data_IF_860875845834
#
_entry.id   IF_860875845834
#
_cell.length_a   1.000
_cell.length_b   1.000
_cell.length_c   1.000
_cell.angle_alpha   90.00
_cell.angle_beta   90.00
_cell.angle_gamma   90.00
#
_symmetry.space_group_name_H-M   'P 1'
#
loop_
_entity.id
_entity.type
_entity.pdbx_description
1 polymer ?
#
# COMPACT_ATOMS: atom_id res chain seq x y z
N UNK A 1 -15.03 -4.97 58.49
CA UNK A 1 -15.58 -5.56 57.18
C UNK A 1 -14.64 -5.11 55.94
N UNK A 2 -13.48 -5.75 55.16
CA UNK A 2 -12.47 -4.73 54.51
C UNK A 2 -13.30 -5.94 53.19
N UNK A 3 -14.02 -5.06 52.02
CA UNK A 3 -13.87 -5.32 51.00
C UNK A 3 -12.75 -4.72 49.38
N UNK A 4 -11.66 -6.39 49.87
CA UNK A 4 -11.23 -6.14 48.27
C UNK A 4 -11.68 -6.27 47.35
N UNK A 5 -11.13 -5.10 46.65
CA UNK A 5 -11.87 -5.49 44.97
C UNK A 5 -10.89 -5.78 44.15
N UNK A 6 -11.00 -6.66 43.44
CA UNK A 6 -9.89 -6.92 42.32
C UNK A 6 -10.18 -6.64 41.33
N UNK A 7 -9.08 -5.45 40.65
CA UNK A 7 -9.36 -4.63 39.32
C UNK A 7 -8.49 -6.33 38.43
N UNK A 8 -9.13 -6.89 37.48
CA UNK A 8 -8.56 -7.65 36.43
C UNK A 8 -8.14 -6.84 35.54
N UNK A 9 -7.29 -5.90 35.04
CA UNK A 9 -7.05 -5.74 33.95
C UNK A 9 -6.61 -6.38 32.86
N UNK A 10 -8.03 -6.32 31.90
CA UNK A 10 -8.02 -7.28 30.92
C UNK A 10 -6.60 -6.61 29.45
N UNK A 11 -6.25 -7.10 29.55
CA UNK A 11 -4.78 -6.84 28.20
C UNK A 11 -5.89 -7.38 27.02
N UNK A 12 -6.05 -6.41 26.71
CA UNK A 12 -6.69 -6.63 25.01
C UNK A 12 -5.26 -6.24 24.30
N UNK A 13 -4.91 -7.55 23.55
CA UNK A 13 -4.21 -8.01 22.35
C UNK A 13 -4.60 -7.18 21.64
N UNK A 14 -4.24 -6.41 20.93
CA UNK A 14 -4.56 -5.63 19.78
C UNK A 14 -4.02 -7.14 18.69
N UNK A 15 -5.32 -7.62 18.42
CA UNK A 15 -4.81 -8.62 17.28
C UNK A 15 -4.56 -8.31 15.87
N UNK A 16 -3.33 -8.22 15.43
CA UNK A 16 -2.65 -7.84 14.46
C UNK A 16 -3.53 -8.58 13.57
N UNK A 17 -4.30 -7.90 12.00
CA UNK A 17 -5.35 -8.47 11.55
C UNK A 17 -4.50 -9.20 10.40
N UNK A 18 -4.86 -10.37 10.70
CA UNK A 18 -3.93 -11.77 9.88
C UNK A 18 -4.20 -11.57 8.29
N UNK A 19 -2.93 -12.02 7.37
CA UNK A 19 -3.37 -11.72 6.08
C UNK A 19 -4.09 -13.17 6.14
N UNK A 20 -5.36 -12.93 4.83
CA UNK A 20 -6.14 -14.15 4.48
C UNK A 20 -5.42 -15.48 4.19
N UNK A 21 -5.06 -16.14 4.40
CA UNK A 21 -4.31 -17.16 4.01
C UNK A 21 -5.15 -18.88 2.96
N UNK A 22 -4.60 -19.18 2.57
CA UNK A 22 -5.56 -20.57 1.83
C UNK A 22 -4.35 -21.49 0.64
N UNK A 23 -4.50 -22.65 1.14
CA UNK A 23 -3.57 -23.51 0.48
C UNK A 23 -4.06 -24.25 -0.81
N UNK A 24 -3.54 -23.28 -2.22
CA UNK A 24 -3.39 -23.87 -3.32
C UNK A 24 -2.80 -25.34 -3.86
N UNK A 25 -4.54 -26.49 -4.38
CA UNK A 25 -4.10 -27.15 -4.76
C UNK A 25 -3.49 -27.33 -5.93
N UNK A 26 -1.99 -27.92 -6.17
CA UNK A 26 -1.29 -28.41 -7.12
C UNK A 26 -1.16 -30.02 -7.70
N UNK A 27 -1.66 -31.05 -6.83
CA UNK A 27 -1.62 -32.30 -7.17
C UNK A 27 -2.26 -32.81 -8.59
N UNK A 28 -2.54 -32.04 -9.59
CA UNK A 28 -2.73 -32.38 -11.03
C UNK A 28 -1.63 -31.22 -11.76
N UNK A 29 -1.87 -30.46 -11.48
CA UNK A 29 -1.31 -29.00 -12.03
C UNK A 29 0.15 -28.96 -12.28
N UNK A 30 0.90 -29.66 -11.43
CA UNK A 30 2.70 -29.59 -11.01
C UNK A 30 2.40 -31.21 -11.69
N UNK A 31 2.24 -31.67 -11.48
CA UNK A 31 2.59 -33.09 -12.15
C UNK A 31 3.20 -32.75 -13.97
N UNK A 32 2.71 -32.47 -14.58
CA UNK A 32 2.89 -31.89 -15.85
C UNK A 32 3.32 -30.78 -15.94
N UNK A 33 3.72 -30.18 -17.44
CA UNK A 33 4.52 -29.11 -17.94
C UNK A 33 3.05 -28.37 -18.00
N UNK A 34 3.22 -26.90 -17.29
CA UNK A 34 2.20 -25.83 -17.21
C UNK A 34 2.83 -25.14 -15.71
N UNK A 35 1.55 -24.74 -16.11
CA UNK A 35 1.29 -23.32 -14.72
C UNK A 35 1.08 -24.17 -13.43
N UNK A 36 1.31 -23.93 -12.50
CA UNK A 36 0.51 -24.09 -11.17
C UNK A 36 1.13 -22.90 -10.30
N UNK A 37 -0.15 -21.84 -9.71
CA UNK A 37 -0.42 -20.43 -9.71
C UNK A 37 -0.93 -20.37 -8.33
N UNK A 38 -1.44 -19.48 -7.19
CA UNK A 38 -2.39 -18.92 -6.70
C UNK A 38 -3.47 -18.55 -7.49
N UNK A 39 -4.64 -18.76 -6.86
CA UNK A 39 -6.52 -18.89 -7.41
C UNK A 39 -6.30 -17.14 -8.13
N UNK A 40 -5.69 -16.06 -7.65
CA UNK A 40 -5.65 -15.20 -8.15
C UNK A 40 -4.08 -14.48 -8.21
N UNK A 41 -4.20 -13.21 -8.72
CA UNK A 41 -2.71 -12.48 -8.88
C UNK A 41 -2.43 -11.50 -7.79
N UNK A 42 -3.15 -11.61 -6.95
CA UNK A 42 -3.63 -10.72 -5.48
C UNK A 42 -3.25 -11.74 -4.05
N UNK A 43 -2.60 -12.37 -4.32
CA UNK A 43 -2.24 -13.50 -3.75
C UNK A 43 -0.60 -14.10 -3.52
N UNK A 44 0.11 -14.07 -2.81
CA UNK A 44 1.82 -14.25 -3.06
C UNK A 44 1.89 -15.95 -2.06
N UNK A 45 2.79 -16.58 -2.46
CA UNK A 45 3.09 -17.23 -1.98
C UNK A 45 4.23 -17.31 -0.61
N UNK A 46 3.36 -18.08 0.69
CA UNK A 46 4.17 -17.76 2.33
C UNK A 46 5.19 -19.14 1.99
N UNK A 47 5.20 -20.68 1.93
CA UNK A 47 5.33 -21.48 1.77
C UNK A 47 4.87 -22.91 0.61
N UNK A 48 5.51 -23.89 0.74
CA UNK A 48 5.06 -24.74 -0.09
C UNK A 48 4.93 -26.16 1.10
N UNK A 49 4.17 -27.18 0.42
CA UNK A 49 4.05 -28.44 0.87
C UNK A 49 4.58 -29.24 0.25
N UNK A 50 5.00 -30.60 0.25
CA UNK A 50 5.80 -31.61 -0.50
C UNK A 50 5.06 -33.01 0.39
N UNK A 51 4.98 -33.86 -0.81
CA UNK A 51 4.65 -35.14 -0.06
C UNK A 51 5.83 -35.83 0.14
N UNK A 52 5.83 -37.04 0.51
CA UNK A 52 6.82 -38.10 1.07
C UNK A 52 7.38 -38.43 -0.08
N UNK A 53 8.83 -39.27 0.17
CA UNK A 53 9.34 -39.28 -0.75
C UNK A 53 8.87 -40.78 -1.56
N UNK A 54 9.32 -40.39 -2.61
CA UNK A 54 9.04 -42.45 -3.52
C UNK A 54 9.50 -43.43 -3.33
N UNK A 55 8.84 -44.43 -4.26
CA UNK A 55 9.98 -45.37 -3.52
C UNK A 55 10.92 -45.42 -4.56
N UNK A 56 12.53 -46.01 -3.64
CA UNK A 56 13.93 -45.69 -4.61
C UNK A 56 14.42 -44.67 -4.06
N UNK A 57 13.90 -43.90 -3.30
CA UNK A 57 14.16 -42.41 -2.77
C UNK A 57 14.40 -42.03 -4.16
N UNK A 58 13.41 -41.59 -4.96
CA UNK A 58 13.36 -40.72 -6.34
C UNK A 58 12.41 -39.51 -5.23
N UNK A 59 12.97 -38.07 -5.63
CA UNK A 59 12.37 -37.28 -5.52
C UNK A 59 12.19 -36.07 -6.52
N UNK A 60 11.55 -36.34 -7.28
CA UNK A 60 11.16 -35.55 -8.43
C UNK A 60 10.16 -34.21 -8.34
N UNK A 61 10.17 -33.50 -8.97
CA UNK A 61 9.43 -32.22 -9.02
C UNK A 61 8.01 -32.17 -8.71
N UNK A 62 7.21 -33.13 -9.10
CA UNK A 62 5.88 -33.56 -9.10
C UNK A 62 5.06 -33.27 -7.44
N UNK A 63 6.23 -34.28 -6.83
CA UNK A 63 5.92 -34.53 -5.29
C UNK A 63 5.87 -32.68 -5.03
N UNK A 64 5.63 -31.57 -5.37
CA UNK A 64 5.31 -30.12 -5.24
C UNK A 64 3.84 -30.22 -4.89
N UNK A 65 2.91 -30.63 -4.50
CA UNK A 65 1.35 -30.73 -4.14
C UNK A 65 0.75 -29.44 -3.93
N UNK A 66 1.28 -28.42 -2.94
CA UNK A 66 0.58 -27.34 -2.59
C UNK A 66 1.32 -26.14 -2.87
N UNK A 67 0.60 -24.85 -2.75
CA UNK A 67 1.40 -23.46 -2.08
C UNK A 67 0.70 -23.01 -0.95
N UNK A 68 0.88 -22.62 0.12
CA UNK A 68 0.59 -21.64 0.81
C UNK A 68 -0.09 -20.15 0.21
N UNK A 69 -0.88 -19.84 -0.02
CA UNK A 69 -1.11 -18.56 -0.52
C UNK A 69 -1.85 -17.48 0.38
N UNK A 70 -1.37 -16.17 0.54
CA UNK A 70 -1.55 -15.31 1.26
C UNK A 70 -2.31 -14.56 0.86
N UNK A 71 -3.28 -13.45 1.10
CA UNK A 71 -3.79 -11.97 0.69
C UNK A 71 -2.31 -11.23 0.64
N UNK A 72 -2.00 -10.04 0.42
CA UNK A 72 -1.33 -9.12 0.56
C UNK A 72 -1.57 -8.24 1.70
N UNK A 73 -0.62 -7.64 2.23
CA UNK A 73 -0.61 -6.80 3.62
C UNK A 73 -2.42 -6.42 3.79
N UNK A 74 -2.61 -5.70 4.85
CA UNK A 74 -3.44 -5.04 4.51
C UNK A 74 -4.01 -3.61 3.97
N UNK A 75 -2.88 -3.03 3.61
CA UNK A 75 -2.05 -1.71 3.04
C UNK A 75 -2.34 -1.71 1.31
N UNK A 76 -2.63 -3.73 0.53
CA UNK A 76 -2.56 -3.49 0.12
C UNK A 76 -3.82 -4.33 -0.49
N UNK A 77 -4.54 -4.64 0.21
CA UNK A 77 -5.72 -5.69 0.38
C UNK A 77 -6.48 -5.96 -0.74
N UNK A 78 -6.61 -4.63 -1.40
CA UNK A 78 -8.14 -4.18 -2.16
C UNK A 78 -7.08 -3.96 -3.86
N UNK A 79 -6.24 -3.42 -3.86
CA UNK A 79 -5.52 -2.94 -4.83
C UNK A 79 -5.49 -3.91 -6.01
N UNK A 80 -5.37 -4.30 -7.01
CA UNK A 80 -5.15 -4.54 -8.50
C UNK A 80 -3.56 -5.00 -8.43
N UNK A 81 -3.24 -6.30 -8.72
CA UNK A 81 -1.67 -6.41 -9.12
C UNK A 81 -1.20 -6.50 -10.21
N UNK A 82 0.08 -6.11 -10.33
CA UNK A 82 0.58 -6.82 -11.86
C UNK A 82 1.47 -7.52 -11.92
N UNK A 83 1.82 -8.57 -12.48
CA UNK A 83 2.51 -9.95 -12.71
C UNK A 83 3.27 -9.63 -13.79
N UNK A 84 4.51 -10.45 -13.54
CA UNK A 84 6.07 -10.52 -14.22
C UNK A 84 6.14 -11.77 -14.43
N UNK A 85 7.03 -12.50 -15.43
CA UNK A 85 7.46 -13.63 -15.53
C UNK A 85 9.26 -13.83 -15.20
N UNK A 86 9.41 -13.70 -14.14
CA UNK A 86 10.75 -14.01 -13.94
C UNK A 86 11.26 -15.34 -15.09
N UNK A 87 12.41 -15.03 -15.55
CA UNK A 87 13.20 -16.27 -16.17
C UNK A 87 13.77 -16.83 -15.42
N UNK A 88 13.88 -17.80 -15.11
CA UNK A 88 14.80 -18.85 -14.05
C UNK A 88 15.42 -19.83 -15.19
N UNK A 89 15.20 -19.97 -16.30
CA UNK A 89 16.30 -20.84 -17.10
C UNK A 89 17.77 -21.52 -16.51
N UNK A 90 18.01 -19.85 -16.64
CA UNK A 90 20.13 -20.28 -16.52
C UNK A 90 19.49 -20.12 -14.74
N UNK A 91 19.45 -19.65 -13.88
CA UNK A 91 19.17 -19.56 -12.64
C UNK A 91 19.23 -21.14 -11.88
N UNK A 92 18.42 -21.57 -12.62
CA UNK A 92 18.20 -23.11 -11.91
C UNK A 92 18.54 -24.18 -12.23
N UNK A 93 18.99 -23.88 -13.65
CA UNK A 93 20.01 -24.81 -14.20
C UNK A 93 21.36 -25.15 -13.55
N UNK A 94 21.59 -23.69 -12.47
CA UNK A 94 22.92 -23.60 -11.98
C UNK A 94 23.23 -24.32 -10.12
N UNK A 95 23.41 -25.50 -9.54
CA UNK A 95 23.72 -26.05 -8.46
C UNK A 95 23.79 -24.74 -7.67
N UNK A 96 23.66 -24.56 -6.25
CA UNK A 96 24.34 -23.31 -5.38
C UNK A 96 23.62 -21.87 -5.67
N UNK A 97 22.62 -22.00 -6.38
CA UNK A 97 22.08 -20.49 -6.96
C UNK A 97 20.89 -20.25 -6.56
N UNK A 98 20.79 -19.13 -6.73
CA UNK A 98 19.19 -18.40 -6.65
C UNK A 98 18.50 -17.93 -7.81
N UNK A 99 17.18 -18.31 -7.53
CA UNK A 99 16.35 -17.70 -8.74
C UNK A 99 15.46 -17.05 -7.86
N UNK A 100 15.01 -15.35 -8.47
CA UNK A 100 14.29 -14.44 -7.54
C UNK A 100 13.48 -13.93 -8.44
N UNK A 101 12.47 -13.63 -8.33
CA UNK A 101 11.25 -12.46 -8.63
C UNK A 101 12.03 -10.95 -8.68
N UNK A 102 11.95 -10.25 -9.28
CA UNK A 102 12.48 -8.88 -9.88
C UNK A 102 11.91 -8.05 -8.47
N UNK A 103 12.75 -6.95 -7.97
CA UNK A 103 12.45 -6.14 -6.62
C UNK A 103 10.88 -6.05 -6.92
N UNK A 104 10.63 -5.49 -5.49
CA UNK A 104 9.06 -5.98 -4.90
C UNK A 104 8.32 -6.38 -5.64
N UNK A 105 8.37 -7.28 -6.32
CA UNK A 105 7.62 -8.76 -6.96
C UNK A 105 8.09 -9.65 -5.71
N UNK A 106 6.70 -10.55 -5.73
CA UNK A 106 6.42 -11.87 -4.87
C UNK A 106 5.58 -12.81 -5.39
N UNK A 107 6.28 -14.03 -5.44
CA UNK A 107 5.97 -15.00 -6.29
C UNK A 107 4.46 -15.47 -5.98
N UNK A 108 4.00 -15.60 -6.80
CA UNK A 108 2.45 -16.45 -7.33
C UNK A 108 2.06 -17.73 -7.41
N UNK A 109 3.22 -18.27 -8.50
CA UNK A 109 3.10 -19.41 -9.10
C UNK A 109 4.27 -19.81 -9.97
N UNK A 110 4.50 -20.84 -10.01
CA UNK A 110 5.98 -21.71 -10.82
C UNK A 110 5.36 -22.48 -12.35
N UNK A 111 5.92 -22.22 -13.36
CA UNK A 111 6.19 -22.90 -14.68
C UNK A 111 7.19 -24.05 -14.69
N UNK A 112 6.82 -25.12 -15.02
CA UNK A 112 7.46 -26.26 -14.99
C UNK A 112 7.41 -26.53 -16.68
N UNK A 113 8.41 -27.33 -16.62
CA UNK A 113 8.91 -27.73 -18.39
C UNK A 113 8.38 -29.46 -18.59
N UNK A 114 8.76 -30.14 -19.41
CA UNK A 114 8.88 -31.82 -19.35
C UNK A 114 10.13 -31.92 -18.66
N UNK A 115 10.40 -33.12 -17.74
CA UNK A 115 11.16 -33.22 -17.18
C UNK A 115 11.20 -33.27 -15.76
N UNK A 116 11.66 -34.34 -14.57
CA UNK A 116 10.87 -34.39 -13.80
C UNK A 116 11.83 -33.99 -12.38
N UNK A 117 13.36 -33.39 -12.29
CA UNK A 117 14.28 -32.43 -11.75
C UNK A 117 13.87 -31.13 -11.68
N UNK A 118 14.60 -30.50 -10.60
CA UNK A 118 14.68 -28.91 -9.95
C UNK A 118 14.53 -28.36 -11.21
N UNK A 119 15.42 -28.23 -11.76
CA UNK A 119 15.59 -26.97 -12.77
C UNK A 119 14.71 -27.39 -14.19
N UNK A 120 13.68 -28.00 -14.23
CA UNK A 120 12.45 -27.83 -14.89
C UNK A 120 11.87 -27.08 -14.20
N UNK A 121 11.60 -26.31 -13.28
CA UNK A 121 11.13 -25.00 -13.04
C UNK A 121 11.76 -23.91 -13.56
N UNK A 122 11.10 -23.59 -14.79
CA UNK A 122 11.73 -22.55 -15.30
C UNK A 122 11.41 -21.26 -15.49
N UNK A 123 10.17 -20.67 -14.68
CA UNK A 123 9.62 -19.37 -14.12
C UNK A 123 9.14 -19.06 -13.56
N UNK A 124 9.33 -18.39 -12.29
CA UNK A 124 8.58 -17.93 -11.15
C UNK A 124 7.12 -16.87 -11.79
N UNK A 125 6.05 -16.97 -11.61
CA UNK A 125 5.12 -16.15 -11.68
C UNK A 125 5.15 -14.75 -10.63
N UNK A 126 5.36 -13.90 -10.84
CA UNK A 126 5.91 -12.74 -10.20
C UNK A 126 4.81 -11.74 -9.80
N UNK A 127 4.09 -11.53 -8.45
CA UNK A 127 3.27 -10.23 -8.93
C UNK A 127 3.36 -9.28 -7.77
N UNK A 128 3.00 -8.24 -7.63
CA UNK A 128 2.71 -7.09 -6.64
C UNK A 128 1.46 -6.23 -6.84
N UNK A 129 1.58 -5.85 -5.92
CA UNK A 129 0.04 -4.50 -6.14
C UNK A 129 0.42 -3.71 -7.10
N UNK A 130 -0.05 -3.01 -7.55
CA UNK A 130 0.35 -1.74 -8.93
C UNK A 130 0.74 -0.54 -8.25
N UNK A 131 0.70 -0.33 -6.81
CA UNK A 131 1.38 0.65 -5.96
C UNK A 131 2.14 0.60 -5.32
N UNK A 132 2.42 -0.59 -5.58
CA UNK A 132 3.57 -1.33 -4.34
C UNK A 132 4.87 -0.81 -5.27
N UNK A 133 6.00 -0.67 -4.17
CA UNK A 133 7.15 0.04 -4.75
C UNK A 133 8.02 -1.32 -5.01
N UNK A 134 9.10 -1.05 -6.28
CA UNK A 134 9.94 -1.86 -6.48
C UNK A 134 11.27 -2.50 -5.57
N UNK A 135 11.10 -2.58 -3.87
CA UNK A 135 11.64 -3.01 -3.41
C UNK A 135 11.01 -3.45 -2.67
N UNK A 136 11.72 -4.18 -0.96
CA UNK A 136 10.75 -4.90 0.41
C UNK A 136 10.97 -3.72 1.37
N UNK A 137 10.16 -4.25 2.56
CA UNK A 137 10.71 -3.84 3.68
C UNK A 137 11.91 -4.19 4.11
N UNK A 138 12.40 -5.28 4.32
CA UNK A 138 12.63 -6.28 5.03
C UNK A 138 12.86 -7.84 4.76
N UNK A 139 14.04 -8.22 3.88
CA UNK A 139 13.79 -9.89 3.60
C UNK A 139 15.31 -10.72 4.68
N UNK A 140 14.65 -11.61 4.85
CA UNK A 140 15.63 -12.98 5.03
C UNK A 140 15.82 -14.25 4.31
N UNK A 141 16.85 -14.86 4.66
CA UNK A 141 16.87 -16.24 3.59
C UNK A 141 16.84 -17.00 5.00
N UNK A 142 15.49 -17.90 4.69
CA UNK A 142 14.78 -19.31 5.43
C UNK A 142 15.53 -20.05 5.39
N UNK A 143 16.27 -20.95 5.91
CA UNK A 143 16.62 -22.49 5.73
C UNK A 143 15.56 -23.53 5.94
N UNK A 144 15.07 -24.12 4.66
CA UNK A 144 14.59 -25.31 4.81
C UNK A 144 14.67 -26.92 4.42
N UNK A 145 16.47 -26.76 4.09
CA UNK A 145 16.82 -27.61 3.91
C UNK A 145 16.72 -29.35 3.71
N UNK A 146 16.75 -29.37 5.86
CA UNK A 146 16.39 -30.54 6.26
C UNK A 146 14.81 -30.59 6.79
N UNK A 147 13.94 -29.96 6.49
CA UNK A 147 12.51 -29.69 7.00
C UNK A 147 11.50 -30.27 5.08
N UNK A 148 12.20 -29.75 4.42
CA UNK A 148 12.00 -29.93 3.09
C UNK A 148 12.73 -31.05 1.83
N UNK A 149 13.25 -32.15 2.74
CA UNK A 149 13.83 -33.63 2.75
C UNK A 149 12.42 -34.24 3.72
N UNK A 150 11.64 -33.57 4.24
CA UNK A 150 10.26 -34.47 4.55
C UNK A 150 9.33 -34.16 4.49
N UNK A 151 8.10 -34.67 3.97
CA UNK A 151 7.01 -34.67 4.24
C UNK A 151 6.30 -33.63 4.61
N UNK A 152 5.35 -32.61 4.59
CA UNK A 152 5.14 -31.37 5.17
C UNK A 152 5.38 -29.96 4.58
N UNK A 153 4.79 -28.69 4.87
CA UNK A 153 5.15 -27.40 4.83
C UNK A 153 6.55 -27.08 5.46
N UNK A 154 6.73 -26.26 4.26
CA UNK A 154 8.24 -25.41 4.76
C UNK A 154 7.56 -23.70 3.67
N UNK A 155 8.02 -22.88 5.05
CA UNK A 155 7.11 -21.86 5.23
C UNK A 155 8.04 -20.61 5.48
N UNK A 156 8.05 -18.94 5.12
CA UNK A 156 8.55 -18.10 5.69
C UNK A 156 8.10 -17.84 6.93
N UNK A 157 9.21 -18.62 8.24
CA UNK A 157 8.55 -18.65 9.63
C UNK A 157 7.72 -16.96 10.25
N UNK A 158 8.37 -15.91 9.78
CA UNK A 158 8.10 -14.68 10.05
C UNK A 158 6.94 -14.42 9.25
N UNK A 159 5.70 -13.58 10.06
CA UNK A 159 4.47 -13.48 10.08
C UNK A 159 4.72 -12.46 8.51
N UNK A 160 4.26 -12.27 8.18
CA UNK A 160 3.84 -11.11 6.60
C UNK A 160 4.98 -11.56 5.80
N UNK A 161 5.94 -12.49 5.54
CA UNK A 161 6.73 -12.12 4.58
C UNK A 161 6.52 -13.18 3.65
N UNK A 162 6.43 -13.22 2.37
CA UNK A 162 6.43 -13.88 1.38
C UNK A 162 7.79 -14.34 0.79
N UNK A 163 7.18 -15.81 -0.06
CA UNK A 163 8.41 -16.28 -1.07
C UNK A 163 8.54 -14.90 -2.06
N UNK A 164 10.04 -15.21 -2.43
CA UNK A 164 10.53 -14.16 -3.27
C UNK A 164 11.23 -14.87 -3.98
N UNK A 165 11.61 -16.25 -4.02
CA UNK A 165 12.76 -17.22 -4.78
C UNK A 165 13.18 -17.93 -3.97
N UNK A 166 13.77 -18.85 -4.63
CA UNK A 166 14.34 -20.13 -3.92
C UNK A 166 15.78 -21.12 -4.01
N UNK A 167 16.39 -21.13 -3.23
CA UNK A 167 17.74 -21.35 -3.41
C UNK A 167 17.65 -22.83 -3.65
N UNK A 168 18.77 -23.24 -5.26
CA UNK A 168 18.80 -24.77 -5.26
C UNK A 168 20.13 -25.06 -5.00
N UNK A 169 20.58 -26.51 -3.87
CA UNK A 169 21.73 -26.82 -3.81
C UNK A 169 22.52 -28.26 -4.83
N UNK A 170 21.18 -28.94 -5.59
CA UNK A 170 21.44 -29.67 -6.30
C UNK A 170 20.09 -30.21 -7.25
N UNK A 171 19.98 -30.96 -7.79
CA UNK A 171 18.94 -31.37 -8.86
C UNK A 171 17.25 -31.99 -8.41
N UNK A 172 17.50 -32.91 -7.12
CA UNK A 172 16.05 -33.04 -6.69
C UNK A 172 14.91 -32.12 -5.77
N UNK A 173 13.83 -32.09 -5.73
CA UNK A 173 12.85 -31.17 -5.40
C UNK A 173 13.50 -30.89 -4.00
N UNK A 174 13.97 -32.07 -2.95
CA UNK A 174 14.25 -31.40 -1.78
C UNK A 174 15.82 -30.54 -1.01
N UNK A 175 16.09 -30.54 -3.09
CA UNK A 175 17.34 -29.71 -2.61
C UNK A 175 16.86 -27.85 -2.98
N UNK A 176 15.85 -27.56 -3.02
CA UNK A 176 15.61 -26.49 -2.47
C UNK A 176 15.96 -26.25 -1.19
N UNK A 177 16.89 -25.63 -0.67
CA UNK A 177 17.83 -25.62 0.46
C UNK A 177 16.84 -24.64 1.24
N UNK A 178 16.86 -23.58 0.56
CA UNK A 178 16.74 -22.06 1.22
C UNK A 178 15.54 -21.15 0.42
N UNK A 179 14.19 -21.13 1.17
CA UNK A 179 13.56 -19.84 0.75
C UNK A 179 14.09 -18.13 0.82
N UNK A 180 14.17 -17.18 -0.32
CA UNK A 180 14.13 -15.87 0.17
C UNK A 180 12.76 -15.29 0.83
N UNK A 181 12.59 -14.88 1.94
CA UNK A 181 11.21 -14.24 2.48
C UNK A 181 11.61 -13.04 2.58
N UNK A 182 10.63 -12.32 2.22
CA UNK A 182 10.21 -10.66 2.28
C UNK A 182 8.99 -10.08 2.64
N UNK A 183 9.34 -9.42 3.38
CA UNK A 183 8.04 -8.41 4.06
C UNK A 183 7.64 -7.47 2.58
N UNK A 184 5.92 -7.03 1.86
CA UNK A 184 5.71 -5.81 2.10
C UNK A 184 6.06 -4.77 2.21
N UNK A 185 6.74 -3.48 1.41
CA UNK A 185 6.92 -2.47 2.04
C UNK A 185 5.22 -1.77 2.41
N UNK A 186 4.85 -1.37 3.77
CA UNK A 186 3.86 -0.59 3.90
C UNK A 186 4.28 0.49 3.35
N UNK A 187 3.48 1.40 2.56
CA UNK A 187 3.51 2.87 1.92
C UNK A 187 1.80 3.15 2.67
N UNK A 188 2.09 3.01 3.86
CA UNK A 188 0.44 4.01 4.22
C UNK A 188 1.33 5.02 4.67
N UNK A 189 0.34 6.54 4.93
CA UNK A 189 0.67 7.27 5.56
C UNK A 189 0.80 6.51 7.03
N UNK A 190 1.53 6.95 7.65
CA UNK A 190 2.21 5.95 9.33
C UNK A 190 0.97 6.14 10.34
N UNK A 191 0.22 7.31 10.66
CA UNK A 191 -0.41 7.78 11.50
C UNK A 191 -1.50 9.08 10.86
N UNK A 192 -2.79 8.79 10.99
CA UNK A 192 -3.59 9.73 10.47
C UNK A 192 -4.44 9.93 11.96
N UNK A 193 -4.84 11.47 11.67
CA UNK A 193 -5.80 11.95 12.97
C UNK A 193 -6.59 13.02 12.18
N UNK A 194 -7.79 13.03 12.64
CA UNK A 194 -8.60 14.68 12.02
C UNK A 194 -8.52 15.39 12.57
N UNK A 195 -8.15 16.64 11.79
CA UNK A 195 -7.80 17.93 12.45
C UNK A 195 -9.27 18.86 12.60
N UNK A 196 -9.67 18.98 13.96
CA UNK A 196 -10.67 19.74 14.11
C UNK A 196 -11.22 21.51 13.39
N UNK A 197 -11.53 21.86 12.97
CA UNK A 197 -11.53 23.16 12.05
C UNK A 197 -13.05 23.54 12.40
N UNK A 198 -13.74 23.09 13.08
CA UNK A 198 -15.25 23.82 13.34
C UNK A 198 -15.19 25.09 13.94
N UNK A 199 -14.09 25.47 14.39
CA UNK A 199 -14.20 27.06 14.94
C UNK A 199 -12.80 27.61 14.26
N UNK A 200 -12.13 27.05 13.48
CA UNK A 200 -10.60 28.13 13.04
C UNK A 200 -11.47 28.34 11.82
N UNK A 201 -12.15 27.85 10.97
CA UNK A 201 -12.16 27.67 9.77
C UNK A 201 -13.51 28.14 9.36
N UNK A 202 -14.30 28.37 10.65
CA UNK A 202 -15.58 29.58 10.67
C UNK A 202 -15.58 31.26 10.49
N UNK A 203 -13.67 31.75 11.02
CA UNK A 203 -13.38 33.36 10.79
C UNK A 203 -12.17 33.14 10.01
N UNK A 204 -11.89 34.46 9.46
CA UNK A 204 -10.53 34.62 8.92
C UNK A 204 -9.35 34.02 9.79
N UNK A 205 -8.51 33.59 9.09
CA UNK A 205 -7.37 32.75 9.77
C UNK A 205 -7.03 31.55 8.99
N UNK A 206 -5.89 31.04 9.67
CA UNK A 206 -5.50 29.62 9.07
C UNK A 206 -6.27 28.34 10.19
N UNK A 207 -6.36 27.37 8.96
CA UNK A 207 -6.86 26.03 9.59
C UNK A 207 -5.80 24.71 9.35
N UNK A 208 -5.25 24.12 10.38
CA UNK A 208 -4.01 23.34 9.69
C UNK A 208 -4.16 22.03 10.09
N UNK A 209 -3.51 21.17 9.61
CA UNK A 209 -2.96 19.99 10.52
C UNK A 209 -2.36 20.18 11.64
N UNK A 210 -2.60 19.23 13.01
CA UNK A 210 -2.12 19.31 14.27
C UNK A 210 -0.51 19.50 14.19
N UNK A 211 0.43 19.05 13.10
CA UNK A 211 1.68 19.87 13.00
C UNK A 211 1.99 19.34 11.27
N UNK A 212 3.23 20.33 11.44
CA UNK A 212 3.50 20.07 10.23
C UNK A 212 4.08 19.06 9.26
N UNK A 213 4.28 17.78 9.99
CA UNK A 213 4.36 16.45 9.62
C UNK A 213 3.46 15.40 9.10
N UNK A 214 2.45 16.14 9.22
CA UNK A 214 1.28 15.82 8.69
C UNK A 214 0.75 16.37 7.42
N UNK A 215 -0.38 16.08 6.53
CA UNK A 215 -0.32 16.26 5.13
C UNK A 215 -2.10 15.55 4.87
N UNK A 216 -2.90 16.47 4.30
CA UNK A 216 -4.13 16.68 4.16
C UNK A 216 -4.47 15.44 2.94
N UNK A 217 -5.09 14.38 3.52
CA UNK A 217 -6.07 13.06 2.34
C UNK A 217 -7.21 13.66 2.24
N UNK A 218 -7.62 14.19 2.45
CA UNK A 218 -9.53 14.92 2.23
C UNK A 218 -10.09 15.75 3.33
N UNK A 219 -11.01 15.87 3.09
CA UNK A 219 -12.06 16.60 4.25
C UNK A 219 -12.92 16.69 4.58
N UNK A 220 -13.76 17.12 5.36
CA UNK A 220 -15.29 16.38 6.34
C UNK A 220 -15.77 17.55 5.67
N UNK A 221 -17.03 17.26 5.20
CA UNK A 221 -18.11 18.61 5.36
C UNK A 221 -19.39 18.31 6.18
N UNK A 222 -19.42 19.44 6.59
CA UNK A 222 -20.55 19.74 7.61
C UNK A 222 -22.45 19.44 6.67
N UNK A 223 -23.45 19.62 7.27
CA UNK A 223 -25.05 18.81 6.61
C UNK A 223 -25.14 20.17 6.01
N UNK A 224 -25.35 20.07 4.69
CA UNK A 224 -26.46 21.38 4.05
C UNK A 224 -27.29 21.81 4.83
N UNK A 225 -27.58 23.49 5.45
CA UNK A 225 -28.38 23.44 5.99
C UNK A 225 -30.09 23.78 4.99
N UNK A 226 -31.03 24.31 5.21
CA UNK A 226 -32.08 24.01 4.60
C UNK A 226 -32.32 25.45 3.40
N UNK A 227 -31.12 26.11 3.37
CA UNK A 227 -30.59 27.30 2.38
C UNK A 227 -30.04 27.02 1.57
N UNK A 228 -29.79 27.21 -0.11
CA UNK A 228 -28.95 27.06 -1.07
C UNK A 228 -27.77 27.31 -0.89
N UNK A 229 -27.16 28.44 -0.19
CA UNK A 229 -25.99 28.82 0.36
C UNK A 229 -25.13 27.59 1.13
N UNK A 230 -23.88 27.57 0.61
CA UNK A 230 -22.89 26.53 0.50
C UNK A 230 -21.71 27.26 0.94
N UNK A 231 -21.65 27.79 1.65
CA UNK A 231 -20.12 28.65 2.21
C UNK A 231 -19.59 27.46 3.16
N UNK A 232 -18.35 28.47 2.93
CA UNK A 232 -16.89 27.59 3.42
C UNK A 232 -16.85 26.98 4.32
N UNK A 233 -17.23 27.70 5.81
CA UNK A 233 -17.31 27.59 6.94
C UNK A 233 -17.48 25.86 6.68
N UNK A 234 -18.28 25.40 6.29
CA UNK A 234 -18.96 24.16 6.23
C UNK A 234 -17.84 23.41 5.94
N UNK A 235 -16.71 23.17 5.59
CA UNK A 235 -15.69 22.86 6.13
C UNK A 235 -14.54 22.66 7.16
N UNK A 236 -15.17 21.40 7.92
CA UNK A 236 -15.21 21.39 9.63
C UNK A 236 -14.09 20.56 10.09
N UNK A 237 -13.33 19.40 9.54
CA UNK A 237 -12.22 18.99 9.56
C UNK A 237 -11.49 18.67 8.18
N UNK A 238 -10.16 18.82 8.47
CA UNK A 238 -9.22 17.84 7.17
C UNK A 238 -8.97 16.65 8.23
N UNK A 239 -8.70 15.73 6.98
CA UNK A 239 -8.80 13.80 7.60
C UNK A 239 -6.34 14.22 7.17
N UNK A 240 -5.88 14.21 8.57
CA UNK A 240 -4.00 14.86 7.99
C UNK A 240 -3.38 13.28 8.35
N UNK A 241 -2.85 12.99 7.60
CA UNK A 241 -1.51 11.71 7.50
C UNK A 241 -0.35 12.12 7.55
N UNK A 242 0.66 11.58 8.41
CA UNK A 242 1.60 11.83 8.48
C UNK A 242 2.72 11.10 6.84
N UNK A 243 3.81 11.11 6.56
CA UNK A 243 4.27 10.55 5.24
C UNK A 243 4.59 9.31 5.79
N UNK A 244 4.88 8.60 4.33
CA UNK A 244 5.22 6.88 4.63
C UNK A 244 6.31 7.01 5.15
N UNK A 245 6.77 5.44 5.38
CA UNK A 245 8.16 5.08 6.22
C UNK A 245 8.95 5.70 5.80
N UNK A 246 9.16 6.06 5.06
CA UNK A 246 10.93 6.75 4.10
C UNK A 246 11.25 7.92 5.00
N UNK A 247 10.33 8.76 4.94
CA UNK A 247 10.25 10.14 5.76
C UNK A 247 9.45 10.21 6.98
N UNK A 248 8.71 9.30 7.72
CA UNK A 248 8.30 9.50 8.80
C UNK A 248 8.95 10.24 9.92
N UNK A 249 10.29 10.37 9.96
CA UNK A 249 10.95 11.11 11.22
C UNK A 249 11.63 11.50 10.63
N UNK A 250 11.36 12.37 9.39
CA UNK A 250 11.93 13.64 9.16
C UNK A 250 11.65 15.10 9.41
N UNK A 251 12.02 16.27 9.46
CA UNK A 251 11.52 17.39 9.74
C UNK A 251 10.92 17.94 8.55
N UNK A 252 9.45 18.57 7.95
CA UNK A 252 8.99 19.03 6.99
C UNK A 252 9.46 20.57 7.15
N UNK A 253 9.77 20.93 6.00
CA UNK A 253 9.56 22.55 5.37
C UNK A 253 8.39 23.00 4.64
N UNK A 254 7.70 23.92 5.21
CA UNK A 254 6.52 24.58 4.16
C UNK A 254 6.66 25.50 3.79
N UNK A 255 5.64 25.92 2.55
CA UNK A 255 6.16 27.16 1.73
C UNK A 255 3.99 27.58 1.56
N UNK A 256 4.04 28.60 1.29
CA UNK A 256 2.54 29.20 1.59
C UNK A 256 2.56 29.26 -0.28
N UNK A 257 1.52 28.28 -0.28
CA UNK A 257 0.90 28.68 -1.90
C UNK A 257 -0.29 29.72 -2.45
N UNK A 258 0.21 30.96 -3.26
CA UNK A 258 -0.45 32.06 -3.19
C UNK A 258 -2.14 31.32 -4.41
N UNK A 259 -3.41 31.38 -3.78
CA UNK A 259 -4.32 30.79 -4.46
C UNK A 259 -5.20 32.23 -4.68
N UNK A 260 -4.76 32.93 -4.14
CA UNK A 260 -5.38 34.81 -4.49
C UNK A 260 -6.61 34.61 -5.90
N UNK A 261 -5.40 34.54 -6.95
CA UNK A 261 -6.09 34.78 -8.34
C UNK A 261 -6.72 33.83 -8.79
N UNK A 262 -6.61 32.62 -8.76
CA UNK A 262 -6.45 30.71 -9.15
C UNK A 262 -7.82 30.37 -8.36
N UNK A 263 -8.22 30.84 -6.99
CA UNK A 263 -9.73 30.12 -6.50
C UNK A 263 -10.46 31.20 -6.87
N UNK A 264 -10.45 32.53 -7.30
CA UNK A 264 -11.22 33.68 -7.69
C UNK A 264 -11.61 32.80 -8.99
N UNK A 265 -10.91 32.23 -10.04
CA UNK A 265 -11.10 32.28 -11.41
C UNK A 265 -12.09 30.69 -11.49
N UNK A 266 -13.58 30.54 -12.26
CA UNK A 266 -13.67 29.18 -12.26
C UNK A 266 -12.94 28.65 -13.26
N UNK A 267 -13.10 27.23 -13.42
CA UNK A 267 -11.83 26.42 -14.05
C UNK A 267 -11.04 26.70 -14.43
N UNK A 268 -9.79 26.25 -12.67
CA UNK A 268 -8.77 26.87 -12.26
C UNK A 268 -8.42 26.33 -11.61
N UNK A 269 -7.13 25.22 -10.91
CA UNK A 269 -6.35 24.76 -10.62
C UNK A 269 -5.57 26.08 -9.38
N UNK A 270 -5.97 25.13 -7.99
CA UNK A 270 -5.46 26.10 -6.81
C UNK A 270 -4.42 24.80 -6.28
N UNK A 271 -2.61 24.88 -6.53
CA UNK A 271 -2.28 23.39 -6.07
C UNK A 271 -0.93 23.63 -5.57
N UNK A 272 -0.44 23.32 -4.34
CA UNK A 272 0.82 23.30 -3.83
C UNK A 272 1.96 23.16 -4.80
N UNK A 273 3.24 23.89 -4.35
CA UNK A 273 4.30 24.02 -5.57
C UNK A 273 4.80 22.43 -5.74
N UNK A 274 5.15 21.78 -6.25
CA UNK A 274 5.40 20.42 -7.15
C UNK A 274 6.45 19.64 -5.99
N UNK A 275 6.08 18.66 -5.35
CA UNK A 275 6.60 18.16 -4.41
C UNK A 275 5.75 18.41 -3.06
N UNK A 276 5.60 19.43 -3.05
CA UNK A 276 4.68 19.86 -1.51
C UNK A 276 3.20 18.87 -1.39
N UNK A 277 2.88 18.91 -0.34
CA UNK A 277 1.16 18.24 0.25
C UNK A 277 0.72 19.55 0.51
N UNK A 278 -0.80 19.01 0.83
CA UNK A 278 -1.28 20.26 1.35
C UNK A 278 -1.29 20.18 3.08
N UNK A 279 -1.26 21.44 3.90
CA UNK A 279 -1.15 20.82 5.58
C UNK A 279 -2.26 21.94 6.07
N UNK A 280 -2.52 22.77 5.29
CA UNK A 280 -3.70 23.07 5.80
C UNK A 280 -4.36 24.75 5.11
N UNK A 281 -5.22 25.70 5.35
CA UNK A 281 -5.55 26.49 4.44
C UNK A 281 -5.90 27.78 5.25
N UNK A 282 -5.26 28.82 4.63
CA UNK A 282 -5.79 30.10 5.37
C UNK A 282 -7.21 30.53 4.21
N UNK A 283 -8.14 31.28 5.08
CA UNK A 283 -8.95 31.97 4.61
C UNK A 283 -9.36 33.61 4.79
N UNK A 284 -9.46 34.40 4.37
CA UNK A 284 -9.89 35.75 4.36
C UNK A 284 -11.25 35.63 5.06
N UNK A 285 -11.86 37.11 5.02
CA UNK A 285 -12.71 37.64 5.86
C UNK A 285 -13.98 37.35 4.11
N UNK A 286 -15.55 36.69 4.50
CA UNK A 286 -16.31 36.53 3.78
C UNK A 286 -16.31 35.28 3.44
N UNK A 287 -17.73 34.48 2.96
CA UNK A 287 -18.32 32.99 2.53
C UNK A 287 -18.30 32.36 1.80
N UNK A 288 -17.57 32.73 0.52
CA UNK A 288 -17.09 32.03 -0.67
C UNK A 288 -16.24 31.38 -0.93
N UNK A 289 -16.05 30.44 -1.98
CA UNK A 289 -15.10 29.46 -2.04
C UNK A 289 -13.80 30.27 -2.19
N UNK A 290 -14.01 31.55 -2.96
CA UNK A 290 -12.40 31.71 -3.40
C UNK A 290 -12.12 33.07 -2.21
N UNK A 291 -12.43 32.76 -0.94
CA UNK A 291 -12.38 33.66 0.35
C UNK A 291 -11.16 32.49 0.57
N UNK A 292 -10.75 30.90 0.48
CA UNK A 292 -9.51 30.61 0.38
C UNK A 292 -8.27 30.98 -0.52
N UNK A 293 -7.99 31.79 0.56
CA UNK A 293 -6.42 32.20 -0.18
C UNK A 293 -4.93 31.32 -0.53
N UNK A 294 -4.99 31.07 0.49
CA UNK A 294 -3.76 30.62 0.55
C UNK A 294 -3.48 28.85 1.02
N UNK A 295 -3.32 27.99 0.23
CA UNK A 295 -3.05 26.45 0.82
C UNK A 295 -1.24 26.59 1.68
N UNK A 296 -1.38 26.54 2.73
CA UNK A 296 0.14 25.64 3.32
C UNK A 296 0.79 24.58 3.09
N UNK A 297 1.48 24.32 2.04
CA UNK A 297 2.12 23.30 1.76
C UNK A 297 3.21 22.76 2.26
N UNK A 298 3.46 21.58 2.63
CA UNK A 298 4.47 21.11 3.48
C UNK A 298 4.87 19.99 2.75
N UNK A 299 6.72 19.43 2.80
CA UNK A 299 6.81 18.55 2.62
C UNK A 299 8.19 17.99 4.02
N UNK A 300 8.50 16.51 3.51
CA UNK A 300 9.62 15.93 4.21
C UNK A 300 10.92 17.12 3.80
N UNK A 301 12.06 17.14 4.69
CA UNK A 301 13.19 17.95 4.08
C UNK A 301 13.84 17.26 2.90
N UNK A 302 13.96 15.93 2.95
CA UNK A 302 14.56 15.29 2.22
C UNK A 302 14.11 14.48 0.79
N UNK A 303 12.51 15.40 0.81
CA UNK A 303 11.63 14.52 0.07
C UNK A 303 11.63 15.84 -1.87
N UNK A 304 12.00 15.12 -2.87
CA UNK A 304 12.43 15.73 -3.96
C UNK A 304 10.74 16.62 -4.05
N UNK A 305 11.62 17.87 -5.19
CA UNK A 305 10.48 18.42 -5.73
C UNK A 305 9.60 18.18 -7.24
N UNK A 306 9.30 16.60 -6.40
CA UNK A 306 8.67 15.90 -7.52
C UNK A 306 7.49 14.98 -7.19
N UNK A 307 6.64 14.52 -7.32
CA UNK A 307 5.67 13.66 -7.15
C UNK A 307 5.71 12.21 -7.99
N UNK A 308 5.59 10.80 -7.07
CA UNK A 308 5.53 10.04 -8.00
C UNK A 308 4.94 9.59 -8.59
N UNK A 309 3.37 9.50 -8.73
CA UNK A 309 2.09 9.52 -9.39
C UNK A 309 1.43 10.90 -8.66
N UNK A 310 0.65 11.15 -9.40
CA UNK A 310 -0.84 11.94 -9.20
C UNK A 310 -1.81 11.51 -9.76
N UNK A 311 -2.74 11.54 -9.79
CA UNK A 311 -4.05 11.56 -10.38
C UNK A 311 -5.40 12.44 -9.70
N UNK A 312 -6.54 12.81 -10.59
CA UNK A 312 -7.56 13.60 -10.58
C UNK A 312 -8.46 13.05 -9.70
N UNK A 313 -8.98 13.17 -8.74
CA UNK A 313 -10.11 12.48 -7.70
C UNK A 313 -11.19 13.89 -8.02
N UNK A 314 -12.64 12.97 -8.68
CA UNK A 314 -13.85 13.73 -9.52
C UNK A 314 -14.36 13.63 -8.20
N UNK A 315 -14.80 14.56 -7.36
CA UNK A 315 -15.31 14.51 -5.81
C UNK A 315 -16.48 15.42 -5.59
N UNK A 316 -17.32 15.84 -6.89
CA UNK A 316 -18.07 16.84 -7.36
C UNK A 316 -19.39 16.17 -6.51
N UNK A 317 -20.14 14.71 -6.47
CA UNK A 317 -21.05 14.60 -6.12
C UNK A 317 -21.07 14.12 -4.76
N UNK A 318 -19.66 13.53 -4.09
CA UNK A 318 -19.47 13.20 -2.99
C UNK A 318 -19.22 14.33 -1.85
N UNK A 319 -18.40 15.35 -2.31
CA UNK A 319 -17.89 16.48 -1.29
C UNK A 319 -19.39 17.28 -1.25
N UNK A 320 -19.99 17.34 -1.91
CA UNK A 320 -21.28 18.01 -1.70
C UNK A 320 -22.63 17.83 -0.83
N UNK A 321 -21.98 16.48 -0.49
CA UNK A 321 -23.23 15.68 0.65
C UNK A 321 -21.89 15.94 2.01
N UNK A 322 -23.02 15.54 3.63
CA UNK A 322 -22.05 16.20 4.43
C UNK A 322 -21.00 14.59 4.55
N UNK A 323 -20.01 14.38 5.00
CA UNK A 323 -19.16 13.14 5.11
C UNK A 323 -17.79 13.66 4.95
N UNK A 324 -17.27 12.63 4.80
CA UNK A 324 -15.68 12.81 4.39
C UNK A 324 -15.59 12.44 2.93
N UNK A 325 -14.78 13.20 2.42
CA UNK A 325 -14.25 12.76 1.16
C UNK A 325 -12.76 13.08 1.20
N UNK A 326 -12.02 12.15 0.31
CA UNK A 326 -10.61 11.79 0.88
C UNK A 326 -10.22 11.14 -0.82
N UNK A 327 -9.00 11.35 -0.99
CA UNK A 327 -7.86 10.58 -2.09
C UNK A 327 -8.63 9.21 -2.09
N UNK A 328 -9.31 8.19 -3.19
CA UNK A 328 -9.09 7.03 -2.89
C UNK A 328 -8.24 6.23 -2.98
N UNK A 329 -6.83 6.51 -3.60
CA UNK A 329 -6.06 5.56 -3.59
C UNK A 329 -5.16 6.02 -2.60
N UNK A 330 -4.81 4.49 -1.78
CA UNK A 330 -4.03 4.56 -0.37
C UNK A 330 -2.25 5.22 -0.70
N UNK A 331 -1.99 6.14 0.36
CA UNK A 331 -0.99 6.98 0.11
C UNK A 331 -0.84 7.99 -0.58
N UNK A 332 -1.95 8.99 -1.18
CA UNK A 332 -2.09 10.01 -2.18
C UNK A 332 -2.90 10.85 -0.75
N UNK A 333 -2.19 11.88 -1.36
CA UNK A 333 -2.31 13.38 -0.38
C UNK A 333 -2.93 14.19 -1.13
N UNK A 334 -4.05 15.16 -1.23
CA UNK A 334 -4.42 16.21 -1.74
C UNK A 334 -3.16 17.01 -1.82
N UNK A 335 -2.75 17.65 -2.82
CA UNK A 335 -1.93 18.85 -3.09
C UNK A 335 -2.41 20.23 -3.74
N UNK A 336 -3.95 20.15 -4.19
CA UNK A 336 -4.77 21.06 -4.38
C UNK A 336 -6.34 20.30 -4.78
N UNK A 337 -6.90 21.70 -5.39
CA UNK A 337 -7.94 21.40 -5.53
C UNK A 337 -8.48 22.36 -6.92
N UNK A 338 -9.40 21.73 -7.74
CA UNK A 338 -10.08 22.33 -8.72
C UNK A 338 -11.13 23.21 -8.97
N UNK A 339 -11.66 24.55 -8.77
CA UNK A 339 -12.96 24.94 -9.00
C UNK A 339 -13.61 25.16 -10.86
N UNK A 340 -14.48 23.67 -10.75
CA UNK A 340 -14.73 23.92 -12.26
C UNK A 340 -16.25 24.70 -12.68
N UNK A 341 -16.86 25.61 -11.83
CA UNK A 341 -18.35 26.14 -12.25
C UNK A 341 -18.24 27.92 -11.65
N UNK A 342 -18.91 28.43 -12.50
CA UNK A 342 -18.68 30.00 -11.87
C UNK A 342 -19.31 30.66 -10.56
N UNK A 343 -19.95 29.45 -10.17
CA UNK A 343 -20.75 30.05 -9.06
C UNK A 343 -19.64 29.44 -7.48
N UNK A 344 -19.58 30.61 -6.59
CA UNK A 344 -18.30 30.58 -5.87
C UNK A 344 -18.36 30.19 -3.94
N UNK A 345 -19.35 29.10 -4.24
CA UNK A 345 -19.75 28.23 -3.06
C UNK A 345 -18.53 27.08 -3.14
N UNK A 346 -18.70 26.20 -1.72
CA UNK A 346 -17.42 25.11 -1.82
C UNK A 346 -17.68 23.97 -2.42
N UNK A 347 -19.37 23.49 -3.22
CA UNK A 347 -19.19 22.58 -3.79
C UNK A 347 -19.12 22.96 -5.33
N UNK A 348 -18.63 23.85 -5.25
CA UNK A 348 -17.77 23.87 -6.93
C UNK A 348 -16.70 24.04 -6.94
N UNK A 349 -15.99 22.98 -5.88
CA UNK A 349 -15.01 22.17 -5.47
C UNK A 349 -14.69 20.76 -6.22
N UNK A 350 -14.57 20.56 -7.41
CA UNK A 350 -15.38 19.40 -7.95
C UNK A 350 -14.29 17.78 -8.56
N UNK A 351 -12.96 18.94 -7.93
CA UNK A 351 -11.94 17.59 -7.97
C UNK A 351 -11.00 18.31 -7.27
N UNK A 352 -10.27 16.90 -6.19
CA UNK A 352 -9.24 16.73 -5.55
C UNK A 352 -8.07 16.93 -6.35
N UNK A 353 -6.84 17.10 -6.39
CA UNK A 353 -5.41 17.11 -7.50
C UNK A 353 -4.97 16.03 -5.97
N UNK A 354 -4.34 14.44 -6.60
CA UNK A 354 -3.60 13.31 -5.89
C UNK A 354 -2.80 12.97 -6.09
N UNK A 355 -1.73 13.27 -5.33
CA UNK A 355 -0.49 13.07 -5.45
C UNK A 355 0.68 12.18 -4.26
N UNK A 356 0.94 11.01 -4.88
CA UNK A 356 1.86 9.87 -3.65
C UNK A 356 3.57 10.65 -3.51
N UNK A 357 3.83 10.61 -2.33
CA UNK A 357 5.69 10.76 -2.54
C UNK A 357 6.29 10.10 -2.86
N UNK A 358 7.26 10.47 -3.64
CA UNK A 358 8.55 9.76 -4.32
C UNK A 358 8.93 8.86 -3.09
N UNK A 359 9.11 7.38 -3.83
CA UNK A 359 9.58 6.60 -2.83
C UNK A 359 11.07 6.39 -3.20
N UNK A 360 11.64 6.91 -4.27
CA UNK A 360 13.11 6.44 -5.14
C UNK A 360 12.61 4.72 -5.75
N UNK A 361 13.51 5.17 -7.22
CA UNK A 361 13.76 3.93 -8.13
C UNK A 361 15.16 3.70 -7.69
#
# INVERSE_FOLDING_TARGET
MLMLVVLVSAVITAAGASNSCKNENWWSSFDKKGWSTCNNDKRFITGFYRTKLGAWNRDEIYRLEEAKCCSSDLSYRNERSECKNANWWTSLDKPNSWSVCPAGYFLNGLYRTAGQNLHNIEVGKCCKPVNHPKRYEQCYDENIRFKFDRQGWSTCTKAGFYVVGVYRGADWLHNIDRLRCCKMLRVKPGHCVNSNWWSSFDKKGWSNCNNDKLFITGFYRSKLGTWTRDEIYRLEEAKCCSSNSLYQNQRSECKNANWWTSLDKPNSWSVCPAGYFLNGLYRTAGQNLHNIEVGKCCKPVNHPNRYEDCYDENVRTKFDKQGWTTCSKIGYYVVGVFRDKYLDWLHNVDIFKCCKMWIGH
#
